data_IF_277027535333
#
_entry.id   IF_277027535333
#
_cell.length_a   1.000
_cell.length_b   1.000
_cell.length_c   1.000
_cell.angle_alpha   90.00
_cell.angle_beta   90.00
_cell.angle_gamma   90.00
#
_symmetry.space_group_name_H-M   'P 1'
#
loop_
_entity.id
_entity.type
_entity.pdbx_description
1 polymer ?
#
# COMPACT_ATOMS: atom_id res chain seq x y z
N UNK A 1 -5.42 24.90 5.57
CA UNK A 1 -4.22 23.74 5.59
C UNK A 1 -5.11 22.91 4.46
N UNK A 2 -4.31 22.78 3.43
CA UNK A 2 -5.15 21.68 2.35
C UNK A 2 -4.78 20.31 2.62
N UNK A 3 -5.77 19.70 3.33
CA UNK A 3 -5.88 17.87 3.51
C UNK A 3 -6.30 17.71 2.10
N UNK A 4 -5.89 16.57 1.47
CA UNK A 4 -5.94 15.61 0.20
C UNK A 4 -7.25 15.09 0.47
N UNK A 5 -8.20 14.85 -0.48
CA UNK A 5 -9.33 14.67 -0.01
C UNK A 5 -9.53 13.06 0.34
N UNK A 6 -10.11 12.57 1.18
CA UNK A 6 -10.20 11.55 1.65
C UNK A 6 -8.55 10.71 2.20
N UNK A 7 -8.01 11.46 2.51
CA UNK A 7 -6.24 11.05 3.59
C UNK A 7 -7.16 10.33 4.80
N UNK A 8 -8.04 11.09 5.55
CA UNK A 8 -8.87 10.15 6.92
C UNK A 8 -9.47 9.53 6.93
N UNK A 9 -10.26 8.88 5.74
CA UNK A 9 -11.16 7.60 5.63
C UNK A 9 -9.70 6.89 5.23
N UNK A 10 -8.85 6.74 4.10
CA UNK A 10 -8.11 6.04 4.26
C UNK A 10 -7.53 5.66 5.55
N UNK A 11 -6.89 6.49 6.26
CA UNK A 11 -6.18 6.45 7.25
C UNK A 11 -6.94 5.33 7.81
N UNK A 12 -8.09 5.67 8.31
CA UNK A 12 -9.72 4.66 9.13
C UNK A 12 -9.23 3.16 8.21
N UNK A 13 -9.11 3.34 7.19
CA UNK A 13 -9.40 2.38 6.35
C UNK A 13 -7.98 0.94 6.69
N UNK A 14 -6.86 1.43 6.49
CA UNK A 14 -5.72 0.90 7.25
C UNK A 14 -5.28 0.74 8.39
N UNK A 15 -5.82 1.46 9.47
CA UNK A 15 -5.82 1.25 10.95
C UNK A 15 -7.17 0.00 11.01
N UNK A 16 -8.46 -0.02 10.05
CA UNK A 16 -9.19 -1.23 10.59
C UNK A 16 -8.77 -2.52 9.92
N UNK A 17 -8.21 -2.41 8.80
CA UNK A 17 -6.75 -3.48 8.25
C UNK A 17 -5.73 -4.23 9.21
N UNK A 18 -5.17 -3.23 9.94
CA UNK A 18 -4.48 -3.28 10.92
C UNK A 18 -5.31 -4.55 12.11
N UNK A 19 -6.74 -3.91 12.13
CA UNK A 19 -7.20 -4.69 13.63
C UNK A 19 -7.24 -3.59 14.88
N UNK A 20 -6.73 -2.65 14.73
CA UNK A 20 -6.57 -1.00 16.12
C UNK A 20 -7.53 -0.49 16.13
N UNK A 21 -7.42 -0.27 17.30
CA UNK A 21 -8.56 1.07 17.81
C UNK A 21 -7.47 2.29 17.49
N UNK A 22 -8.26 3.42 17.55
CA UNK A 22 -7.59 4.73 17.58
C UNK A 22 -6.72 4.78 18.24
N UNK A 23 -6.40 4.43 19.80
CA UNK A 23 -5.45 5.11 20.72
C UNK A 23 -4.46 4.06 20.52
N UNK A 24 -4.66 2.76 20.26
CA UNK A 24 -3.12 2.00 19.32
C UNK A 24 -2.57 2.27 18.09
N UNK A 25 -3.66 2.55 17.00
CA UNK A 25 -2.69 3.30 16.22
C UNK A 25 -2.12 4.66 16.40
N UNK A 26 -2.93 5.62 16.55
CA UNK A 26 -2.16 6.74 17.19
C UNK A 26 -0.99 6.60 17.95
N UNK A 27 -0.91 6.08 18.73
CA UNK A 27 0.39 5.11 19.50
C UNK A 27 1.91 4.63 18.70
N UNK A 28 1.44 4.25 17.56
CA UNK A 28 2.50 3.86 16.34
C UNK A 28 2.99 5.29 15.82
N UNK A 29 2.23 6.38 15.73
CA UNK A 29 2.87 7.47 15.48
C UNK A 29 2.83 8.56 16.66
N UNK A 30 3.37 8.11 17.92
CA UNK A 30 3.64 8.91 18.60
C UNK A 30 2.17 9.98 19.17
N UNK A 31 1.36 9.96 18.90
CA UNK A 31 -0.08 10.94 19.14
C UNK A 31 -0.70 10.33 19.67
N UNK A 32 -1.80 11.30 20.22
CA UNK A 32 -3.10 11.21 21.17
C UNK A 32 -3.97 10.02 20.47
N UNK A 33 -5.09 9.64 20.91
CA UNK A 33 -6.36 9.27 20.62
C UNK A 33 -6.85 10.39 19.72
N UNK A 34 -6.88 11.96 20.58
CA UNK A 34 -8.08 12.19 19.85
C UNK A 34 -7.20 13.14 18.07
N UNK A 35 -5.46 13.25 18.44
CA UNK A 35 -4.88 13.42 17.51
C UNK A 35 -5.18 12.93 16.38
N UNK A 36 -5.06 11.35 16.79
CA UNK A 36 -5.86 9.98 15.94
C UNK A 36 -7.65 10.24 14.76
N UNK A 37 -8.20 11.12 15.98
CA UNK A 37 -9.28 10.79 15.51
C UNK A 37 -9.70 12.11 14.39
N UNK A 38 -8.77 13.31 14.59
CA UNK A 38 -8.82 14.41 13.90
C UNK A 38 -8.05 14.84 12.92
N UNK A 39 -7.48 13.21 12.49
CA UNK A 39 -6.68 12.66 11.34
C UNK A 39 -7.48 12.17 10.40
N UNK A 40 -8.64 10.92 10.95
CA UNK A 40 -9.39 10.40 10.47
C UNK A 40 -10.65 11.43 10.22
N UNK A 41 -11.05 12.10 10.89
CA UNK A 41 -11.89 12.99 10.52
C UNK A 41 -11.42 14.49 9.64
N UNK A 42 -10.41 14.30 9.33
CA UNK A 42 -9.79 15.53 8.37
C UNK A 42 -10.08 17.12 8.67
N UNK A 43 -9.92 17.04 10.31
CA UNK A 43 -9.75 18.06 10.82
C UNK A 43 -8.40 18.96 10.87
N UNK A 44 -7.36 18.01 11.17
CA UNK A 44 -5.69 18.34 11.10
C UNK A 44 -5.14 17.09 9.64
N UNK A 45 -3.90 17.70 9.36
CA UNK A 45 -3.15 16.64 8.94
C UNK A 45 -2.05 16.27 9.34
N UNK A 46 -1.73 14.59 9.06
CA UNK A 46 -0.78 14.19 9.45
C UNK A 46 0.32 14.89 9.15
N UNK A 47 1.77 14.67 9.63
CA UNK A 47 3.36 15.54 9.22
C UNK A 47 3.54 13.79 8.97
N UNK A 48 5.14 14.13 8.34
CA UNK A 48 6.02 13.20 8.21
C UNK A 48 6.22 12.10 8.59
N UNK A 49 6.19 12.94 9.98
CA UNK A 49 7.22 11.93 10.78
C UNK A 49 5.94 10.62 11.94
N UNK A 50 4.85 11.76 11.61
CA UNK A 50 3.67 10.41 11.87
C UNK A 50 3.84 9.45 10.80
N UNK A 51 3.53 9.52 9.79
CA UNK A 51 3.72 9.06 8.29
C UNK A 51 4.78 7.78 8.57
N UNK A 52 5.75 8.47 8.24
CA UNK A 52 7.07 7.24 8.54
C UNK A 52 6.93 6.82 9.52
N UNK A 53 6.15 7.07 10.83
CA UNK A 53 6.22 5.94 11.64
C UNK A 53 5.18 4.62 11.63
N UNK A 54 4.00 5.24 11.07
CA UNK A 54 3.13 4.39 10.56
C UNK A 54 3.49 3.41 9.47
N UNK A 55 4.38 3.83 8.55
CA UNK A 55 4.84 3.24 7.33
C UNK A 55 5.83 1.93 8.13
N UNK A 56 6.89 2.15 9.46
CA UNK A 56 7.15 0.87 9.97
C UNK A 56 6.40 0.24 10.27
N UNK A 57 5.36 0.46 10.93
CA UNK A 57 4.46 -0.05 11.80
C UNK A 57 3.17 -0.86 10.45
N UNK A 58 3.46 -1.30 9.50
CA UNK A 58 2.86 -1.92 7.93
C UNK A 58 1.78 -1.35 7.45
N UNK A 59 1.64 0.08 7.56
CA UNK A 59 0.46 1.06 7.01
C UNK A 59 1.42 1.04 5.73
N UNK A 60 -0.09 0.89 4.86
CA UNK A 60 0.50 1.26 3.51
C UNK A 60 0.36 3.13 3.15
N UNK A 61 1.26 3.83 3.46
CA UNK A 61 1.47 5.11 3.70
C UNK A 61 0.99 5.92 2.11
N UNK A 62 1.68 5.29 1.00
CA UNK A 62 1.93 5.24 -0.44
C UNK A 62 -0.11 5.34 -0.43
N UNK A 63 -0.89 4.64 -0.29
CA UNK A 63 -2.22 4.42 -0.08
C UNK A 63 -3.07 5.56 0.83
N UNK A 64 -2.60 5.44 1.11
CA UNK A 64 -2.84 6.68 3.06
C UNK A 64 -2.96 8.03 1.49
N UNK A 65 -1.81 8.26 1.08
CA UNK A 65 -1.98 9.61 0.15
C UNK A 65 -1.89 9.47 -0.97
N UNK A 66 -2.16 8.30 -1.88
CA UNK A 66 -2.40 8.79 -3.29
C UNK A 66 -3.63 7.69 -3.64
N UNK A 67 -4.45 7.00 -2.63
CA UNK A 67 -5.70 6.42 -3.08
C UNK A 67 -5.42 5.24 -3.56
N UNK A 68 -4.43 5.23 -4.36
CA UNK A 68 -3.77 3.77 -5.08
C UNK A 68 -3.59 3.02 -4.20
N UNK A 69 -3.86 1.69 -4.08
CA UNK A 69 -2.98 0.59 -3.11
C UNK A 69 -1.73 0.07 -4.00
N UNK A 70 -1.04 0.19 -2.88
CA UNK A 70 0.63 -0.26 -3.76
C UNK A 70 -0.13 -1.78 -4.69
N UNK A 71 -0.15 -1.59 -5.45
CA UNK A 71 -0.36 -2.95 -6.48
C UNK A 71 0.56 -3.67 -6.22
N UNK A 72 1.95 -3.64 -5.14
CA UNK A 72 3.18 -4.76 -4.95
C UNK A 72 3.72 -4.06 -3.79
N UNK A 73 3.24 -4.44 -2.80
CA UNK A 73 4.08 -4.52 -1.44
C UNK A 73 5.58 -4.86 -1.47
N UNK A 74 6.64 -4.06 -1.35
CA UNK A 74 8.05 -4.24 -1.68
C UNK A 74 8.43 -4.72 -0.56
N UNK A 75 7.88 -5.88 -0.38
CA UNK A 75 8.53 -6.67 0.83
C UNK A 75 8.53 -8.07 0.29
N UNK A 76 7.53 -7.89 -0.93
CA UNK A 76 7.30 -9.59 -1.85
C UNK A 76 7.63 -9.48 -3.55
N UNK A 77 8.46 -8.74 -3.98
CA UNK A 77 8.90 -9.59 -5.22
C UNK A 77 10.01 -10.28 -4.46
N UNK A 78 10.15 -11.61 -4.71
CA UNK A 78 11.60 -12.45 -4.70
C UNK A 78 12.65 -11.77 -5.36
N UNK A 79 13.57 -12.46 -5.11
CA UNK A 79 14.56 -12.21 -6.29
C UNK A 79 14.05 -13.03 -7.29
N UNK A 80 13.06 -14.15 -7.98
CA UNK A 80 13.05 -14.85 -9.18
C UNK A 80 11.84 -13.96 -9.68
N UNK A 81 11.19 -13.14 -8.91
CA UNK A 81 10.00 -12.29 -9.09
C UNK A 81 10.51 -10.89 -10.09
N UNK A 82 11.92 -10.58 -9.18
CA UNK A 82 12.15 -9.49 -10.17
C UNK A 82 13.06 -9.77 -11.13
N UNK A 83 13.32 -10.51 -11.47
CA UNK A 83 14.38 -11.71 -12.82
C UNK A 83 13.38 -11.02 -13.50
N UNK A 84 12.54 -11.63 -13.30
CA UNK A 84 10.93 -11.84 -14.24
C UNK A 84 10.65 -10.77 -14.97
N UNK A 85 10.78 -10.10 -13.87
CA UNK A 85 9.99 -8.37 -14.25
C UNK A 85 11.05 -7.87 -15.10
N UNK A 86 12.68 -7.86 -14.63
CA UNK A 86 13.30 -7.29 -15.88
C UNK A 86 13.74 -7.57 -17.06
N UNK A 87 13.80 -9.15 -16.90
CA UNK A 87 13.85 -9.97 -18.14
C UNK A 87 12.59 -9.48 -19.24
N UNK A 88 11.49 -9.82 -18.53
CA UNK A 88 10.29 -9.18 -19.31
C UNK A 88 9.86 -7.72 -19.79
N UNK A 89 10.70 -6.76 -19.46
CA UNK A 89 10.57 -5.20 -19.48
C UNK A 89 11.51 -5.10 -21.03
N UNK A 90 12.70 -5.99 -21.32
CA UNK A 90 13.68 -6.02 -21.99
C UNK A 90 13.23 -6.62 -23.05
N UNK A 91 11.85 -7.46 -23.35
CA UNK A 91 11.47 -8.49 -24.45
C UNK A 91 11.09 -7.04 -25.76
N UNK A 92 10.62 -7.59 -26.67
CA UNK A 92 10.04 -6.92 -28.13
C UNK A 92 8.38 -7.00 -27.35
N UNK A 93 7.51 -6.28 -28.26
CA UNK A 93 6.20 -6.59 -27.75
C UNK A 93 5.32 -7.38 -28.41
N UNK A 94 6.12 -8.34 -29.53
CA UNK A 94 5.91 -10.08 -30.04
C UNK A 94 5.98 -10.96 -28.74
N UNK A 95 7.20 -10.31 -28.24
CA UNK A 95 7.57 -11.48 -26.99
C UNK A 95 6.50 -11.46 -25.98
N UNK A 96 6.46 -9.87 -25.66
CA UNK A 96 5.70 -9.99 -24.70
C UNK A 96 4.46 -10.28 -24.23
N UNK A 97 3.45 -10.03 -25.74
CA UNK A 97 2.42 -11.19 -25.90
C UNK A 97 2.57 -12.18 -26.08
N UNK A 98 3.31 -12.63 -25.92
CA UNK A 98 3.70 -14.32 -26.14
C UNK A 98 3.78 -14.69 -24.90
N UNK A 99 4.78 -14.46 -24.02
CA UNK A 99 5.19 -14.51 -22.37
C UNK A 99 3.39 -14.08 -21.83
N UNK A 100 2.68 -13.14 -21.72
CA UNK A 100 1.39 -12.70 -21.33
C UNK A 100 0.49 -14.10 -21.57
N UNK A 101 0.29 -14.25 -22.87
CA UNK A 101 -0.46 -16.02 -23.24
C UNK A 101 -0.32 -16.81 -22.35
N UNK A 102 1.05 -17.41 -22.43
CA UNK A 102 1.79 -18.51 -21.40
C UNK A 102 0.87 -17.99 -20.11
N UNK A 103 1.49 -16.75 -19.68
CA UNK A 103 1.16 -17.04 -18.18
C UNK A 103 -0.27 -17.11 -17.59
N UNK A 104 -0.74 -16.60 -18.68
CA UNK A 104 -2.69 -16.77 -18.71
C UNK A 104 -2.80 -18.02 -18.74
N UNK A 105 -2.14 -18.90 -19.39
CA UNK A 105 -3.04 -19.97 -19.95
C UNK A 105 -2.48 -20.83 -18.48
N UNK A 106 -0.84 -20.90 -18.55
CA UNK A 106 -0.59 -21.85 -17.01
C UNK A 106 -1.43 -21.28 -15.53
N UNK A 107 -2.09 -20.08 -15.49
CA UNK A 107 -2.45 -19.68 -14.19
C UNK A 107 -4.27 -19.66 -14.06
N UNK A 108 -4.94 -20.54 -15.23
CA UNK A 108 -6.06 -21.13 -16.07
C UNK A 108 -6.09 -22.39 -15.23
N UNK A 109 -5.70 -23.25 -15.67
CA UNK A 109 -5.21 -24.55 -15.31
C UNK A 109 -5.26 -24.95 -14.23
N UNK A 110 -6.26 -25.95 -13.36
CA UNK A 110 -5.67 -26.43 -11.96
C UNK A 110 -4.51 -26.89 -11.38
N UNK A 111 -4.25 -26.33 -10.79
CA UNK A 111 -2.69 -27.02 -10.30
C UNK A 111 -2.73 -28.70 -9.43
N UNK A 112 -2.74 -29.69 -10.65
CA UNK A 112 -2.03 -30.63 -10.34
C UNK A 112 -1.43 -31.34 -9.15
#
# INVERSE_FOLDING_TARGET
MYISEGVGDRLREERDRLGLNQTDFGALGSVSRGTQKAYELGMNSPDLRYLSALERAGVDVHYVLTGSKALLSEDAIDSVESKIIESYRSLSDGDKASVVRLTNALAVAPAH
#
